data_IF_047887201029
#
_entry.id   IF_047887201029
#
_cell.length_a   1.000
_cell.length_b   1.000
_cell.length_c   1.000
_cell.angle_alpha   90.00
_cell.angle_beta   90.00
_cell.angle_gamma   90.00
#
_symmetry.space_group_name_H-M   'P 1'
#
loop_
_entity.id
_entity.type
_entity.pdbx_description
1 polymer ?
#
# COMPACT_ATOMS: atom_id res chain seq x y z
N UNK A 1 2.28 7.94 3.10
CA UNK A 1 1.24 7.12 3.44
C UNK A 1 0.77 6.62 2.12
N UNK A 2 -0.16 5.65 2.16
CA UNK A 2 -0.50 4.72 0.99
C UNK A 2 -2.28 5.57 0.46
N UNK A 3 -2.40 5.74 -0.33
CA UNK A 3 -3.88 6.14 -0.93
C UNK A 3 -4.76 5.36 -1.96
N UNK A 4 -5.57 4.36 -1.71
CA UNK A 4 -6.13 3.48 -2.80
C UNK A 4 -6.81 4.29 -3.31
N UNK A 5 -6.68 5.20 -4.56
CA UNK A 5 -7.70 5.52 -5.14
C UNK A 5 -8.74 4.52 -5.85
N UNK A 6 -8.76 3.18 -6.09
CA UNK A 6 -9.90 2.45 -6.87
C UNK A 6 -9.49 0.65 -6.03
N UNK A 7 -10.75 -0.03 -6.23
CA UNK A 7 -10.53 -0.64 -5.97
C UNK A 7 -10.97 -2.18 -7.12
N UNK A 8 -10.69 -1.00 -8.02
CA UNK A 8 -10.94 -1.92 -9.69
C UNK A 8 -9.30 -2.57 -10.22
N UNK A 9 -9.27 -4.04 -10.43
CA UNK A 9 -7.97 -3.95 -11.05
C UNK A 9 -8.46 -5.42 -12.27
N UNK A 10 -7.93 -5.23 -13.63
CA UNK A 10 -8.52 -6.73 -14.34
C UNK A 10 -7.39 -7.21 -14.22
N UNK A 11 -6.22 -7.76 -13.51
CA UNK A 11 -5.55 -8.43 -13.24
C UNK A 11 -5.77 -9.59 -12.72
N UNK A 12 -6.66 -9.95 -11.99
CA UNK A 12 -7.34 -11.28 -11.64
C UNK A 12 -5.95 -12.26 -10.38
N UNK A 13 -4.82 -11.07 -9.86
CA UNK A 13 -3.67 -11.81 -8.90
C UNK A 13 -4.49 -13.12 -7.91
N UNK A 14 -4.04 -14.17 -7.96
CA UNK A 14 -4.28 -14.93 -6.80
C UNK A 14 -3.64 -14.11 -5.47
N UNK A 15 -2.62 -13.54 -5.14
CA UNK A 15 -2.38 -13.39 -3.83
C UNK A 15 -2.83 -10.94 -3.63
N UNK A 16 -3.61 -11.03 -4.23
CA UNK A 16 -4.07 -9.68 -4.02
C UNK A 16 -4.86 -9.46 -2.93
N UNK A 17 -4.37 -8.36 -1.74
CA UNK A 17 -3.77 -8.07 -0.70
C UNK A 17 -5.33 -7.33 -0.31
N UNK A 18 -5.97 -6.73 -1.63
CA UNK A 18 -6.78 -5.58 -1.68
C UNK A 18 -8.18 -6.69 -2.05
N UNK A 19 -7.98 -7.40 -3.01
CA UNK A 19 -8.94 -8.50 -3.02
C UNK A 19 -9.67 -7.54 -4.15
N UNK A 20 -8.96 -7.20 -5.21
CA UNK A 20 -9.63 -5.94 -6.06
C UNK A 20 -9.91 -7.20 -7.11
N UNK A 21 -11.25 -6.50 -7.73
CA UNK A 21 -11.97 -7.16 -9.08
C UNK A 21 -12.18 -6.11 -10.64
N UNK A 22 -12.40 -6.86 -11.15
CA UNK A 22 -13.18 -5.42 -12.40
C UNK A 22 -14.09 -5.26 -12.02
N UNK A 23 -15.07 -5.15 -11.08
CA UNK A 23 -16.25 -4.60 -10.37
C UNK A 23 -15.69 -3.57 -9.34
N UNK A 24 -14.59 -3.88 -9.12
CA UNK A 24 -13.77 -2.60 -8.08
C UNK A 24 -14.64 -1.38 -8.22
N UNK A 25 -15.05 -0.37 -7.15
CA UNK A 25 -15.18 1.03 -6.61
C UNK A 25 -14.31 1.66 -6.96
N UNK A 26 -14.27 2.77 -7.60
CA UNK A 26 -13.63 4.12 -7.52
C UNK A 26 -13.89 4.98 -6.49
N UNK A 27 -13.02 5.76 -5.80
CA UNK A 27 -12.75 7.12 -4.69
C UNK A 27 -13.70 8.01 -5.69
N UNK A 28 -14.27 8.56 -4.94
CA UNK A 28 -14.64 9.73 -5.37
C UNK A 28 -13.81 11.39 -5.66
N UNK A 29 -14.22 11.98 -6.11
CA UNK A 29 -13.03 13.43 -5.99
C UNK A 29 -13.16 14.35 -4.65
N UNK A 30 -14.35 14.32 -3.90
CA UNK A 30 -14.58 14.78 -2.76
C UNK A 30 -13.57 13.53 -2.24
N UNK A 31 -14.17 12.93 -1.52
CA UNK A 31 -12.97 11.55 -0.55
C UNK A 31 -11.37 12.26 -1.57
N UNK A 32 -11.15 12.16 -2.45
CA UNK A 32 -9.61 12.70 -2.88
C UNK A 32 -9.47 13.85 -1.90
N UNK A 33 -10.02 14.80 -2.14
CA UNK A 33 -9.68 16.22 -1.28
C UNK A 33 -9.54 16.26 -0.29
N UNK A 34 -10.48 15.10 0.46
CA UNK A 34 -10.63 15.12 1.92
C UNK A 34 -9.13 13.89 2.47
N UNK A 35 -8.89 12.80 1.72
CA UNK A 35 -7.31 12.09 1.62
C UNK A 35 -6.31 13.39 1.93
N UNK A 36 -6.23 13.93 0.78
CA UNK A 36 -5.26 15.29 0.89
C UNK A 36 -4.88 15.64 1.96
N UNK A 37 -6.22 16.51 2.46
CA UNK A 37 -6.53 17.10 3.65
C UNK A 37 -5.89 16.75 4.72
N UNK A 38 -5.96 15.44 4.99
CA UNK A 38 -5.66 14.16 6.47
C UNK A 38 -4.31 14.08 5.61
N UNK A 39 -3.96 13.73 4.68
CA UNK A 39 -2.23 13.80 4.38
C UNK A 39 -1.35 15.14 5.16
N UNK A 40 -2.12 15.88 4.73
CA UNK A 40 -1.36 17.73 5.19
C UNK A 40 -1.60 17.40 6.88
N UNK A 41 -2.62 17.45 7.03
CA UNK A 41 -2.45 17.29 8.53
C UNK A 41 -1.81 16.22 9.31
N UNK A 42 -1.45 15.05 8.80
CA UNK A 42 -0.50 14.18 9.56
C UNK A 42 1.02 14.60 9.03
N UNK A 43 1.04 15.59 8.21
CA UNK A 43 2.71 16.07 8.19
C UNK A 43 2.97 14.85 7.35
N UNK A 44 2.68 14.31 6.41
CA UNK A 44 2.88 13.26 5.64
C UNK A 44 3.80 13.69 4.20
N UNK A 45 4.66 13.28 4.26
CA UNK A 45 6.02 13.89 2.84
C UNK A 45 5.63 13.19 1.49
N UNK A 46 5.10 11.86 2.18
CA UNK A 46 5.25 10.78 0.83
C UNK A 46 3.97 10.28 0.77
N UNK A 47 3.01 10.13 -0.26
CA UNK A 47 2.15 9.83 -0.85
C UNK A 47 2.34 8.59 -1.77
N UNK A 48 1.98 7.49 -1.60
CA UNK A 48 1.83 6.33 -2.40
C UNK A 48 0.36 6.17 -3.06
N UNK A 49 -0.12 6.61 -4.01
CA UNK A 49 -1.16 6.56 -4.94
C UNK A 49 -1.42 4.53 -5.61
N UNK A 50 -1.84 3.93 -4.71
CA UNK A 50 -2.16 2.82 -5.11
C UNK A 50 -3.59 2.39 -5.50
N UNK A 51 -3.53 0.92 -5.36
CA UNK A 51 -5.26 0.50 -5.23
C UNK A 51 -5.57 -0.77 -5.42
N UNK A 52 -6.57 -1.17 -6.43
CA UNK A 52 -6.63 -2.15 -7.56
C UNK A 52 -5.19 -1.86 -8.40
N UNK A 53 -5.95 -1.27 -9.63
CA UNK A 53 -4.93 -0.86 -10.66
C UNK A 53 -5.11 0.74 -10.40
N UNK A 54 -4.32 1.97 -9.97
CA UNK A 54 -5.17 3.49 -10.10
C UNK A 54 -5.04 3.80 -11.63
N UNK A 55 -4.54 3.17 -12.88
CA UNK A 55 -4.74 3.41 -14.19
C UNK A 55 -5.73 3.43 -14.49
N UNK A 56 -6.91 2.68 -13.71
CA UNK A 56 -8.05 2.42 -13.83
C UNK A 56 -8.78 2.99 -13.27
N UNK A 57 -8.99 3.86 -12.56
CA UNK A 57 -9.57 4.90 -12.14
C UNK A 57 -9.31 5.90 -12.96
N UNK A 58 -11.07 6.68 -13.64
CA UNK A 58 -10.91 7.29 -14.27
C UNK A 58 -10.02 8.97 -14.77
N UNK A 59 -10.69 9.48 -13.58
CA UNK A 59 -9.26 10.51 -12.99
C UNK A 59 -8.10 10.54 -12.28
N UNK A 60 -7.38 8.99 -12.88
CA UNK A 60 -6.05 9.08 -12.25
C UNK A 60 -4.96 9.72 -12.68
N UNK A 61 -4.85 10.46 -13.74
CA UNK A 61 -4.06 11.57 -14.03
C UNK A 61 -4.17 12.80 -13.33
N UNK A 62 -5.50 13.07 -13.18
CA UNK A 62 -5.28 14.43 -12.36
C UNK A 62 -5.37 14.73 -10.95
N UNK A 63 -5.80 13.53 -10.20
CA UNK A 63 -5.43 13.04 -9.08
C UNK A 63 -3.74 12.23 -8.55
N UNK A 64 -2.68 12.37 -9.23
CA UNK A 64 -1.84 12.19 -9.38
C UNK A 64 -1.00 13.60 -9.66
N UNK A 65 -1.26 14.42 -10.52
CA UNK A 65 -1.28 15.78 -10.85
C UNK A 65 -1.09 16.42 -9.50
N UNK A 66 -2.42 16.26 -8.86
CA UNK A 66 -2.65 17.22 -7.85
C UNK A 66 -1.82 17.09 -6.79
N UNK A 67 -1.98 15.56 -6.36
CA UNK A 67 -0.90 14.93 -5.34
C UNK A 67 0.72 15.44 -5.55
N UNK A 68 1.05 15.46 -6.70
CA UNK A 68 2.68 16.19 -7.06
C UNK A 68 2.33 17.76 -6.71
N UNK A 69 1.28 18.14 -6.94
CA UNK A 69 1.34 20.12 -6.47
C UNK A 69 1.58 20.15 -5.12
N UNK A 70 0.94 18.96 -4.10
CA UNK A 70 0.78 18.99 -3.12
C UNK A 70 1.93 18.96 -1.88
N UNK A 71 2.52 17.64 -2.22
CA UNK A 71 3.47 16.54 -1.42
C UNK A 71 4.68 16.79 -1.72
N UNK A 72 5.81 16.09 -1.47
CA UNK A 72 7.48 17.11 -1.18
C UNK A 72 7.47 15.45 -2.13
N UNK A 73 7.17 14.16 -2.23
CA UNK A 73 7.56 12.80 -3.24
C UNK A 73 6.08 12.40 -3.25
N UNK A 74 5.65 12.06 -4.58
CA UNK A 74 4.43 11.07 -4.88
C UNK A 74 4.83 9.72 -5.59
N UNK A 75 4.52 8.90 -5.21
CA UNK A 75 4.80 7.21 -5.47
C UNK A 75 3.58 6.67 -6.16
N UNK A 76 3.63 5.97 -7.73
CA UNK A 76 2.76 5.36 -8.33
C UNK A 76 2.70 3.85 -8.28
N UNK A 77 1.98 2.75 -7.54
CA UNK A 77 2.48 1.54 -7.63
C UNK A 77 1.07 1.67 -8.14
N UNK A 78 1.81 0.62 -9.47
CA UNK A 78 1.24 0.04 -10.42
C UNK A 78 1.26 -1.19 -10.83
N UNK A 79 0.54 -2.40 -12.03
CA UNK A 79 0.99 -3.33 -12.41
C UNK A 79 1.93 -3.74 -13.74
N UNK A 80 1.91 -2.40 -14.11
CA UNK A 80 2.00 -1.77 -15.47
C UNK A 80 0.95 -2.07 -16.63
N UNK A 81 -0.36 -2.87 -16.58
CA UNK A 81 -0.99 -3.19 -17.27
C UNK A 81 -1.30 -1.72 -18.23
N UNK A 82 -0.61 -0.70 -17.59
CA UNK A 82 -1.02 0.66 -18.99
C UNK A 82 0.06 0.49 -20.14
N UNK A 83 1.28 -0.15 -20.28
CA UNK A 83 2.15 -0.48 -20.82
C UNK A 83 1.40 -0.72 -22.51
N UNK A 84 2.14 0.02 -23.46
CA UNK A 84 1.49 0.01 -24.96
C UNK A 84 -0.16 0.14 -24.75
N UNK A 85 -0.45 0.74 -24.72
CA UNK A 85 -2.02 1.69 -24.19
C UNK A 85 -1.78 3.10 -24.52
N UNK A 86 -2.76 4.02 -24.56
CA UNK A 86 -2.84 5.02 -24.81
C UNK A 86 -2.57 5.83 -23.27
N UNK A 87 -2.81 5.22 -22.43
CA UNK A 87 -2.80 5.55 -20.94
C UNK A 87 -0.96 5.72 -20.70
N UNK A 88 0.29 5.40 -21.46
CA UNK A 88 1.56 4.96 -21.61
C UNK A 88 2.29 6.22 -21.46
N UNK A 89 1.29 7.31 -22.91
CA UNK A 89 1.69 8.66 -23.14
C UNK A 89 1.23 9.61 -21.57
N UNK A 90 0.24 9.47 -21.23
CA UNK A 90 -0.27 10.48 -20.00
C UNK A 90 0.47 10.03 -19.26
N UNK A 91 1.44 8.92 -18.70
CA UNK A 91 2.01 8.55 -17.59
C UNK A 91 3.26 9.03 -17.76
N UNK A 92 3.80 8.83 -19.08
CA UNK A 92 5.34 9.65 -19.34
C UNK A 92 4.92 10.94 -19.42
N UNK A 93 4.01 11.56 -19.53
CA UNK A 93 3.94 13.30 -19.66
C UNK A 93 3.98 13.34 -17.95
N UNK A 94 3.23 13.12 -17.22
CA UNK A 94 3.37 13.07 -15.77
C UNK A 94 4.27 13.11 -15.09
N UNK A 95 5.59 12.36 -15.36
CA UNK A 95 6.36 11.98 -15.20
C UNK A 95 7.39 12.92 -15.89
N UNK A 96 7.50 13.54 -16.65
CA UNK A 96 8.06 14.53 -16.75
C UNK A 96 7.94 15.47 -16.78
N UNK A 97 6.75 16.10 -16.46
CA UNK A 97 6.28 17.62 -15.81
C UNK A 97 6.20 17.40 -14.48
N UNK A 98 6.38 16.37 -13.39
CA UNK A 98 6.73 16.51 -11.99
C UNK A 98 7.93 15.40 -11.90
N UNK A 99 9.22 16.34 -11.43
CA UNK A 99 10.45 15.43 -10.54
C UNK A 99 9.88 15.29 -9.90
N UNK A 100 8.51 15.59 -8.82
CA UNK A 100 8.84 14.79 -7.30
C UNK A 100 7.68 13.35 -7.81
N UNK A 101 7.71 12.88 -8.97
CA UNK A 101 6.51 11.62 -8.85
C UNK A 101 7.53 10.27 -9.48
N UNK A 102 7.08 9.68 -8.75
CA UNK A 102 7.62 8.68 -9.35
C UNK A 102 6.80 6.88 -9.73
N UNK A 103 7.08 6.25 -10.37
CA UNK A 103 6.65 4.58 -10.91
C UNK A 103 6.88 3.40 -10.03
N UNK A 104 6.35 3.46 -9.48
CA UNK A 104 6.81 1.74 -9.01
C UNK A 104 5.88 0.75 -9.69
N UNK A 105 6.77 -0.11 -10.76
CA UNK A 105 6.01 -1.54 -10.96
C UNK A 105 6.37 -2.66 -10.90
N UNK A 106 5.32 -3.06 -10.16
CA UNK A 106 4.97 -4.52 -9.50
C UNK A 106 4.93 -5.78 -10.32
N UNK A 107 5.68 -6.64 -10.22
CA UNK A 107 5.16 -8.18 -10.92
C UNK A 107 6.15 -8.85 -10.14
N UNK A 108 5.11 -9.79 -9.29
CA UNK A 108 5.49 -11.18 -8.84
C UNK A 108 4.94 -12.17 -8.94
N UNK A 109 6.19 -12.79 -10.25
CA UNK A 109 6.45 -14.36 -10.02
C UNK A 109 5.35 -14.78 -10.88
N UNK A 110 4.93 -16.03 -10.01
CA UNK A 110 4.11 -16.97 -10.61
C UNK A 110 2.50 -16.78 -10.79
N UNK A 111 2.33 -15.86 -9.34
CA UNK A 111 0.69 -15.87 -8.84
C UNK A 111 0.62 -14.27 -9.72
N UNK A 112 0.92 -13.61 -10.52
CA UNK A 112 0.65 -12.67 -11.35
C UNK A 112 -0.27 -13.68 -13.00
N UNK A 113 -1.46 -13.41 -13.19
CA UNK A 113 -2.03 -14.01 -14.34
C UNK A 113 -0.98 -13.83 -15.70
N UNK A 114 -0.70 -14.18 -16.32
CA UNK A 114 0.14 -14.10 -17.66
C UNK A 114 1.28 -13.15 -17.38
N UNK A 115 2.18 -13.58 -16.48
CA UNK A 115 3.37 -13.37 -16.02
C UNK A 115 4.42 -13.35 -17.05
N UNK A 116 4.36 -14.46 -17.81
CA UNK A 116 5.90 -13.67 -18.82
C UNK A 116 5.52 -13.01 -19.84
N UNK A 117 4.18 -12.62 -20.59
CA UNK A 117 3.63 -11.65 -21.20
C UNK A 117 4.36 -9.68 -20.18
N UNK A 118 4.18 -10.05 -19.49
CA UNK A 118 4.51 -9.31 -18.32
C UNK A 118 5.75 -8.53 -18.31
N UNK A 119 6.18 -9.77 -18.09
CA UNK A 119 7.66 -9.32 -17.86
C UNK A 119 8.40 -8.80 -18.95
N UNK A 120 7.19 -9.90 -20.16
CA UNK A 120 8.24 -9.30 -21.61
C UNK A 120 7.89 -8.29 -21.83
N UNK A 121 6.33 -7.68 -21.97
CA UNK A 121 6.30 -6.14 -22.00
C UNK A 121 7.06 -5.18 -21.01
N UNK A 122 7.29 -5.51 -20.04
CA UNK A 122 7.70 -4.43 -18.69
C UNK A 122 9.53 -4.25 -19.55
N UNK A 123 10.35 -5.65 -19.83
CA UNK A 123 11.07 -5.61 -20.33
C UNK A 123 11.36 -4.39 -21.72
N UNK A 124 10.60 -4.96 -22.81
CA UNK A 124 10.49 -3.44 -24.34
C UNK A 124 10.53 -2.89 -23.77
N UNK A 125 9.61 -1.94 -22.79
CA UNK A 125 9.21 -0.58 -22.20
C UNK A 125 10.76 -0.24 -21.22
N UNK A 126 10.90 -1.17 -20.28
CA UNK A 126 12.31 -0.43 -19.89
C UNK A 126 13.86 -0.34 -21.04
N UNK A 127 13.71 -0.93 -21.97
CA UNK A 127 14.82 -1.07 -23.12
C UNK A 127 14.59 0.14 -24.03
N UNK A 128 12.81 0.47 -24.10
CA UNK A 128 12.78 2.07 -25.04
C UNK A 128 13.00 3.16 -24.12
N UNK A 129 12.70 2.93 -23.02
CA UNK A 129 12.74 4.34 -21.80
C UNK A 129 14.74 4.40 -22.39
N UNK A 130 15.65 3.29 -21.76
CA UNK A 130 16.80 3.24 -21.78
C UNK A 130 17.62 4.24 -23.04
N UNK A 131 16.96 3.88 -24.61
CA UNK A 131 17.17 4.56 -25.81
C UNK A 131 16.72 5.36 -26.20
N UNK A 132 15.53 6.01 -25.42
CA UNK A 132 15.30 7.07 -25.71
C UNK A 132 16.05 8.67 -25.41
N UNK A 133 16.02 9.76 -26.09
CA UNK A 133 16.33 10.89 -25.43
C UNK A 133 16.19 11.48 -23.98
N UNK A 134 15.04 11.01 -24.07
CA UNK A 134 14.71 11.33 -22.35
C UNK A 134 15.01 11.07 -21.47
N UNK A 135 16.44 11.57 -20.80
CA UNK A 135 16.97 11.11 -19.97
C UNK A 135 16.76 11.36 -18.40
N UNK A 136 15.65 12.26 -18.57
CA UNK A 136 14.96 12.67 -17.30
C UNK A 136 13.66 11.80 -16.72
N UNK A 137 13.71 10.65 -17.24
CA UNK A 137 12.98 9.95 -16.43
C UNK A 137 13.72 8.62 -15.43
N UNK A 138 14.34 9.53 -14.38
CA UNK A 138 14.97 8.89 -13.39
C UNK A 138 14.28 7.97 -12.27
N UNK A 139 12.94 8.27 -12.77
CA UNK A 139 11.31 7.76 -11.25
C UNK A 139 11.07 6.49 -11.71
N UNK A 140 11.20 5.78 -12.82
CA UNK A 140 10.41 4.45 -12.67
C UNK A 140 11.70 3.25 -12.28
N UNK A 141 11.00 3.11 -10.88
CA UNK A 141 11.82 1.84 -9.92
C UNK A 141 11.29 0.64 -10.28
N UNK A 142 11.66 -0.71 -10.78
CA UNK A 142 11.01 -1.71 -10.66
C UNK A 142 11.83 -2.58 -10.08
N UNK A 143 11.03 -2.16 -8.95
CA UNK A 143 11.61 -3.06 -7.80
C UNK A 143 11.41 -4.68 -7.49
N UNK A 144 11.02 -5.15 -8.46
CA UNK A 144 10.70 -6.63 -8.64
C UNK A 144 10.93 -7.56 -9.91
N UNK A 145 11.91 -6.75 -10.78
CA UNK A 145 12.53 -7.86 -11.59
C UNK A 145 13.38 -8.77 -11.53
N UNK A 146 14.35 -8.61 -10.42
CA UNK A 146 14.98 -9.02 -9.73
C UNK A 146 14.18 -10.64 -8.74
N UNK A 147 13.61 -10.33 -8.50
CA UNK A 147 12.26 -11.25 -8.12
C UNK A 147 11.56 -12.14 -8.73
N UNK A 148 11.52 -11.84 -9.99
CA UNK A 148 11.25 -13.18 -11.02
C UNK A 148 12.22 -14.04 -11.07
N UNK A 149 13.37 -13.56 -10.88
CA UNK A 149 14.25 -14.80 -10.80
C UNK A 149 14.82 -15.28 -9.60
N UNK A 150 14.23 -14.75 -8.44
CA UNK A 150 14.80 -15.41 -7.23
C UNK A 150 13.54 -15.68 -6.75
N UNK A 151 13.66 -16.96 -5.90
CA UNK A 151 12.31 -17.72 -5.36
C UNK A 151 12.09 -16.94 -4.28
N UNK A 152 12.39 -16.43 -3.98
CA UNK A 152 12.01 -15.35 -2.31
C UNK A 152 11.16 -14.55 -2.53
N UNK A 153 9.57 -15.26 -2.97
CA UNK A 153 8.60 -14.30 -2.87
C UNK A 153 8.05 -14.14 -1.49
N UNK A 154 7.96 -13.29 -0.60
CA UNK A 154 7.58 -12.87 0.02
C UNK A 154 6.08 -13.01 0.04
N UNK A 155 5.17 -14.18 0.36
CA UNK A 155 3.39 -13.69 0.24
C UNK A 155 2.93 -13.26 1.71
N UNK A 156 2.04 -12.57 1.37
CA UNK A 156 1.28 -12.07 2.70
C UNK A 156 -0.18 -12.98 2.74
N UNK A 157 -0.29 -13.66 3.64
CA UNK A 157 -1.65 -14.51 3.80
C UNK A 157 -3.04 -13.54 4.20
N UNK A 158 -3.15 -12.51 2.99
CA UNK A 158 -4.07 -11.46 3.36
C UNK A 158 -4.44 -11.63 2.34
N UNK A 159 -5.63 -10.58 2.16
CA UNK A 159 -7.09 -10.35 1.11
C UNK A 159 -7.28 -12.11 0.64
N UNK A 160 -7.01 -11.88 -0.89
CA UNK A 160 -7.13 -12.85 -1.72
C UNK A 160 -6.36 -13.93 -1.25
N UNK A 161 -5.42 -14.29 -1.71
CA UNK A 161 -4.11 -14.88 -0.70
C UNK A 161 -4.37 -15.79 0.41
N UNK A 162 -5.08 -15.00 1.60
CA UNK A 162 -5.77 -16.25 2.77
C UNK A 162 -6.57 -16.43 2.38
N UNK A 163 -6.95 -17.06 1.12
CA UNK A 163 -8.11 -18.50 1.22
C UNK A 163 -7.42 -18.68 -0.22
N UNK A 164 -6.45 -18.73 -0.84
CA UNK A 164 -5.90 -19.50 -2.08
C UNK A 164 -4.60 -20.62 -1.51
N UNK A 165 -4.77 -21.79 -1.93
CA UNK A 165 -4.06 -22.36 -1.08
C UNK A 165 -2.80 -22.77 -1.40
N UNK A 166 -2.37 -22.14 -2.48
CA UNK A 166 -1.10 -22.34 -2.90
C UNK A 166 -0.20 -21.20 -2.25
N UNK A 167 -1.17 -19.96 -2.37
CA UNK A 167 -0.60 -18.70 -1.31
C UNK A 167 -0.65 -19.04 0.07
N UNK A 168 -1.60 -20.13 0.96
CA UNK A 168 -1.28 -20.49 2.13
C UNK A 168 0.20 -21.27 2.03
N UNK A 169 0.20 -22.24 1.55
CA UNK A 169 1.21 -23.03 1.69
C UNK A 169 2.78 -22.77 1.47
N UNK A 170 2.60 -21.54 0.60
CA UNK A 170 4.05 -20.44 0.92
C UNK A 170 3.96 -19.80 1.33
N UNK A 171 2.67 -19.23 2.53
CA UNK A 171 2.53 -18.50 3.45
C UNK A 171 3.17 -18.88 4.83
N UNK A 172 3.33 -19.95 5.01
CA UNK A 172 3.54 -20.96 6.34
C UNK A 172 4.74 -21.02 6.62
N UNK A 173 5.97 -20.68 5.68
CA UNK A 173 7.60 -20.59 5.71
C UNK A 173 7.83 -19.49 5.85
N UNK A 174 6.90 -18.14 6.01
CA UNK A 174 7.57 -16.33 5.75
C UNK A 174 7.01 -15.79 6.75
N UNK A 175 7.84 -15.68 8.33
CA UNK A 175 8.02 -15.25 9.22
C UNK A 175 7.73 -13.68 9.37
N UNK A 176 8.02 -12.83 8.48
CA UNK A 176 8.35 -11.50 8.23
C UNK A 176 7.36 -10.50 8.39
N UNK A 177 6.37 -11.27 7.46
CA UNK A 177 5.09 -10.11 6.72
C UNK A 177 4.18 -9.73 8.01
N UNK A 178 4.06 -10.82 9.01
CA UNK A 178 2.79 -11.15 10.09
C UNK A 178 2.91 -9.64 11.33
N UNK A 179 4.09 -9.05 11.80
CA UNK A 179 3.92 -8.33 12.90
C UNK A 179 3.82 -6.87 12.42
N UNK A 180 3.54 -6.49 11.31
CA UNK A 180 3.11 -5.12 10.96
C UNK A 180 2.07 -4.32 11.09
N UNK A 181 0.51 -4.91 11.42
CA UNK A 181 -0.44 -3.95 11.84
C UNK A 181 0.00 -3.80 13.17
N UNK A 182 0.73 -4.25 14.19
CA UNK A 182 0.85 -4.44 15.16
C UNK A 182 1.59 -3.64 16.08
N UNK A 183 2.77 -3.37 14.95
CA UNK A 183 3.40 -1.87 15.45
C UNK A 183 2.69 -0.98 15.07
N UNK A 184 1.86 -0.61 13.99
CA UNK A 184 1.16 0.51 14.06
C UNK A 184 0.65 0.43 14.98
N UNK A 185 -0.01 -0.16 16.04
CA UNK A 185 -1.10 0.22 16.83
C UNK A 185 -0.21 0.30 18.22
N UNK A 186 0.84 -0.28 18.43
CA UNK A 186 2.18 -0.05 19.14
C UNK A 186 2.66 1.57 19.32
N UNK A 187 2.83 1.53 18.06
CA UNK A 187 3.42 3.29 17.76
C UNK A 187 2.55 3.80 18.23
N UNK A 188 1.17 3.84 17.50
CA UNK A 188 -0.15 5.01 18.02
C UNK A 188 -0.12 4.88 19.37
N UNK A 189 0.31 3.59 20.58
CA UNK A 189 -0.56 3.55 22.28
C UNK A 189 0.81 4.78 22.56
N UNK A 190 1.99 4.63 22.43
CA UNK A 190 3.02 5.49 22.68
C UNK A 190 3.60 6.51 22.10
N UNK A 191 2.99 7.19 21.23
CA UNK A 191 3.37 8.84 20.80
C UNK A 191 1.84 9.26 19.79
N UNK A 192 2.19 10.58 19.85
CA UNK A 192 1.20 10.80 19.23
C UNK A 192 0.73 10.53 17.79
N UNK A 193 -0.19 10.60 16.80
CA UNK A 193 -0.71 9.82 15.91
C UNK A 193 0.44 10.57 14.92
N UNK A 194 0.39 11.73 14.37
CA UNK A 194 1.75 12.45 13.14
C UNK A 194 2.78 11.58 13.24
N UNK A 195 3.20 11.08 14.82
CA UNK A 195 4.56 10.36 15.29
C UNK A 195 4.83 9.24 14.91
N UNK A 196 3.63 9.16 14.96
CA UNK A 196 3.31 7.42 14.66
C UNK A 196 3.40 6.98 12.94
N UNK A 197 2.34 7.71 12.68
CA UNK A 197 2.44 7.89 10.87
C UNK A 197 3.91 8.22 10.35
N UNK A 198 5.05 9.16 10.63
CA UNK A 198 6.21 9.44 10.16
C UNK A 198 6.54 8.52 10.57
N UNK A 199 6.90 7.59 11.98
CA UNK A 199 8.04 6.27 12.29
C UNK A 199 7.75 5.16 11.48
N UNK A 200 6.09 4.84 10.92
CA UNK A 200 5.62 3.79 10.16
C UNK A 200 6.21 4.09 8.85
N UNK A 201 5.92 5.26 8.09
CA UNK A 201 6.57 5.95 6.80
C UNK A 201 8.37 5.57 6.81
N UNK A 202 8.56 6.24 7.70
CA UNK A 202 10.28 5.90 7.82
C UNK A 202 10.96 4.56 7.95
N UNK A 203 10.33 3.29 8.02
CA UNK A 203 10.49 2.14 8.32
C UNK A 203 10.68 1.13 6.83
N UNK A 204 9.94 1.88 6.10
CA UNK A 204 10.18 1.42 4.74
C UNK A 204 9.36 -0.59 4.44
N UNK A 205 8.98 -0.61 5.08
CA UNK A 205 8.24 -1.61 5.09
C UNK A 205 6.50 -2.28 5.27
N UNK A 206 5.90 -2.52 4.58
CA UNK A 206 4.40 -3.49 5.02
C UNK A 206 3.72 -2.86 5.75
N UNK A 207 3.65 -1.60 7.18
CA UNK A 207 2.89 -1.13 7.82
C UNK A 207 3.15 0.33 7.02
N UNK A 208 2.61 0.82 6.69
CA UNK A 208 2.14 2.31 5.96
C UNK A 208 0.76 2.31 6.46
N UNK A 209 0.31 3.65 6.75
CA UNK A 209 -0.94 3.73 7.29
C UNK A 209 -1.87 4.04 6.27
N UNK A 210 -2.89 3.48 5.48
CA UNK A 210 -3.79 3.47 4.21
C UNK A 210 -4.98 4.26 4.48
N UNK A 211 -5.16 4.69 3.43
CA UNK A 211 -6.39 5.11 2.95
C UNK A 211 -7.32 4.53 2.08
N UNK A 212 -8.50 3.78 1.95
CA UNK A 212 -8.85 2.68 0.73
C UNK A 212 -9.62 4.00 -0.10
N UNK A 213 -9.87 3.35 -1.15
CA UNK A 213 -10.98 3.95 -2.52
C UNK A 213 -12.42 4.24 -1.53
N UNK A 214 -12.80 4.05 -0.14
CA UNK A 214 -14.32 4.95 0.77
C UNK A 214 -13.68 5.42 1.40
N UNK A 215 -12.61 6.05 1.77
CA UNK A 215 -11.50 6.88 2.90
C UNK A 215 -11.23 6.78 4.17
N UNK A 216 -11.71 5.46 4.31
CA UNK A 216 -11.32 4.49 5.58
C UNK A 216 -9.96 4.29 5.90
N UNK A 217 -9.88 4.62 6.85
CA UNK A 217 -8.20 4.84 7.21
C UNK A 217 -8.00 3.55 8.24
N UNK A 218 -6.43 2.71 7.78
CA UNK A 218 -6.14 1.73 8.77
C UNK A 218 -4.61 1.31 8.66
N UNK A 219 -4.21 0.47 9.69
CA UNK A 219 -2.54 0.56 9.83
C UNK A 219 -1.85 -0.17 8.98
N UNK A 220 -2.40 -0.59 7.93
CA UNK A 220 -1.93 -1.69 7.06
C UNK A 220 -2.76 -1.83 5.62
N UNK A 221 -1.95 -1.62 4.74
CA UNK A 221 -1.99 -1.89 3.00
C UNK A 221 -3.41 -3.23 2.87
N UNK A 222 -3.46 -3.77 3.72
CA UNK A 222 -4.77 -5.34 3.43
C UNK A 222 -5.85 -4.96 3.93
N UNK A 223 -6.60 -5.14 2.93
CA UNK A 223 -8.21 -5.12 3.05
C UNK A 223 -8.66 -5.83 4.08
N UNK A 224 -8.07 -6.61 4.55
CA UNK A 224 -8.38 -7.42 5.82
C UNK A 224 -8.18 -6.96 7.17
N UNK A 225 -7.36 -5.81 7.00
CA UNK A 225 -7.06 -4.79 7.77
C UNK A 225 -8.01 -3.93 8.75
N UNK A 226 -8.91 -3.76 9.85
CA UNK A 226 -10.06 -3.35 10.22
C UNK A 226 -9.66 -1.79 10.46
N UNK A 227 -10.46 -0.93 9.56
CA UNK A 227 -10.40 0.50 9.41
C UNK A 227 -10.78 1.31 11.03
N UNK A 228 -10.07 2.36 11.21
CA UNK A 228 -10.22 2.76 12.86
C UNK A 228 -10.90 4.12 12.45
N UNK A 229 -11.10 4.95 11.49
CA UNK A 229 -11.67 5.97 11.14
C UNK A 229 -11.87 5.97 9.82
N UNK A 230 -12.64 7.28 9.26
CA UNK A 230 -12.69 7.52 7.97
C UNK A 230 -11.88 9.08 7.84
N UNK A 231 -11.82 9.65 6.60
CA UNK A 231 -11.38 10.77 6.61
C UNK A 231 -12.60 11.86 6.58
N UNK A 232 -13.60 11.41 6.82
CA UNK A 232 -15.17 11.99 6.96
C UNK A 232 -14.91 12.70 8.37
N UNK A 233 -14.28 11.41 9.54
CA UNK A 233 -14.31 12.52 10.69
C UNK A 233 -13.28 13.45 11.09
N UNK A 234 -13.65 14.34 11.61
CA UNK A 234 -12.83 15.42 12.34
C UNK A 234 -11.84 14.86 12.75
N UNK A 235 -10.07 15.16 12.64
CA UNK A 235 -9.14 15.10 12.78
C UNK A 235 -8.48 14.78 14.32
N UNK A 236 -9.41 15.19 15.38
CA UNK A 236 -9.53 14.77 16.91
C UNK A 236 -9.82 13.13 16.73
N UNK A 237 -10.58 13.31 16.31
CA UNK A 237 -11.86 11.91 16.42
C UNK A 237 -10.92 10.74 15.84
N UNK A 238 -10.22 11.14 14.95
CA UNK A 238 -9.63 10.29 14.19
C UNK A 238 -8.17 10.13 15.12
N UNK A 239 -7.61 10.70 15.43
CA UNK A 239 -6.62 10.70 16.56
C UNK A 239 -6.88 9.56 18.13
N UNK A 240 -7.67 9.51 18.53
CA UNK A 240 -8.56 9.08 19.48
C UNK A 240 -8.97 8.09 19.01
N UNK A 241 -9.27 7.76 17.77
CA UNK A 241 -9.83 6.24 17.15
C UNK A 241 -8.25 5.76 17.16
N UNK A 242 -7.20 5.66 16.63
CA UNK A 242 -6.35 5.61 16.05
C UNK A 242 -5.29 5.13 17.63
N UNK A 243 -5.52 5.57 18.62
CA UNK A 243 -5.16 5.47 20.11
C UNK A 243 -5.60 4.30 20.80
N UNK A 244 -7.19 4.16 20.58
CA UNK A 244 -7.96 3.01 21.07
C UNK A 244 -8.32 1.69 20.04
N UNK A 245 -7.67 1.68 18.85
CA UNK A 245 -7.41 0.63 17.93
C UNK A 245 -6.64 -0.94 18.34
N UNK A 246 -6.96 -1.70 18.58
CA UNK A 246 -6.18 -3.01 18.92
C UNK A 246 -6.09 -3.57 17.58
N UNK A 247 -4.97 -4.60 17.03
CA UNK A 247 -5.23 -5.53 16.29
C UNK A 247 -6.28 -6.56 16.46
N UNK A 248 -6.79 -7.19 15.27
CA UNK A 248 -7.70 -8.22 15.44
C UNK A 248 -7.06 -9.36 15.08
N UNK A 249 -7.05 -10.53 16.07
CA UNK A 249 -6.56 -11.76 15.53
C UNK A 249 -6.69 -12.22 14.53
N UNK A 250 -7.32 -11.94 13.40
CA UNK A 250 -7.65 -12.45 12.03
C UNK A 250 -5.83 -12.60 11.47
N UNK A 251 -4.85 -11.98 11.39
CA UNK A 251 -3.48 -12.42 10.97
C UNK A 251 -2.84 -13.35 11.74
N UNK A 252 -2.48 -14.49 11.08
CA UNK A 252 -1.03 -14.77 12.39
C UNK A 252 -0.08 -14.53 12.66
N UNK A 253 0.12 -13.29 12.60
CA UNK A 253 1.35 -12.58 13.55
C UNK A 253 1.28 -12.42 14.76
N UNK A 254 -0.44 -12.28 15.01
CA UNK A 254 -0.85 -12.33 16.60
C UNK A 254 -0.48 -13.39 17.55
N UNK A 255 -0.56 -14.56 16.84
CA UNK A 255 0.66 -16.05 17.51
C UNK A 255 1.96 -15.57 18.08
N UNK A 256 2.55 -15.05 16.53
CA UNK A 256 4.03 -14.65 16.40
C UNK A 256 4.51 -13.89 17.87
N UNK A 257 3.76 -13.00 17.87
CA UNK A 257 4.21 -11.84 18.64
C UNK A 257 3.84 -12.11 19.91
N UNK A 258 2.51 -12.76 19.93
CA UNK A 258 2.44 -13.36 21.88
C UNK A 258 3.44 -14.72 22.59
N UNK A 259 3.89 -15.31 21.61
CA UNK A 259 5.45 -15.72 21.87
C UNK A 259 7.22 -15.25 21.78
N UNK A 260 6.66 -14.49 21.51
CA UNK A 260 8.09 -13.83 20.98
C UNK A 260 8.86 -13.72 21.97
N UNK A 261 9.83 -13.50 22.23
CA UNK A 261 10.92 -12.70 23.25
C UNK A 261 11.46 -11.97 23.05
N UNK A 262 11.46 -11.19 21.51
CA UNK A 262 12.03 -9.75 21.12
C UNK A 262 11.61 -9.05 22.30
N UNK A 263 12.39 -8.03 22.76
CA UNK A 263 12.19 -6.54 23.15
C UNK A 263 11.01 -5.69 23.23
N UNK A 264 10.82 -5.67 21.98
CA UNK A 264 9.76 -5.05 20.81
C UNK A 264 8.50 -5.81 20.92
N UNK A 265 8.76 -7.02 20.61
CA UNK A 265 6.82 -7.52 21.12
C UNK A 265 6.63 -7.56 22.49
N UNK A 266 7.54 -7.68 23.45
CA UNK A 266 6.96 -7.61 24.93
C UNK A 266 6.43 -6.17 25.09
N UNK A 267 7.12 -5.60 24.46
CA UNK A 267 6.49 -4.36 24.73
C UNK A 267 5.28 -4.21 24.29
N UNK A 268 5.10 -4.48 23.41
CA UNK A 268 3.96 -4.05 21.71
C UNK A 268 2.63 -4.47 23.19
N UNK A 269 3.07 -6.19 23.37
CA UNK A 269 2.04 -7.21 24.41
C UNK A 269 1.51 -6.11 25.28
N UNK A 270 2.42 -6.06 26.27
CA UNK A 270 2.24 -5.53 27.19
C UNK A 270 1.27 -3.82 27.27
N UNK A 271 1.62 -3.36 26.03
CA UNK A 271 0.41 -2.17 25.39
C UNK A 271 -1.13 -2.82 25.30
N UNK A 272 -1.12 -3.62 24.11
CA UNK A 272 -2.72 -4.36 23.94
C UNK A 272 -2.93 -5.39 24.73
N UNK A 273 -2.48 -5.68 26.04
CA UNK A 273 -2.88 -6.38 27.28
C UNK A 273 -3.34 -5.76 28.09
N UNK A 274 -2.66 -4.26 28.23
CA UNK A 274 -3.84 -3.14 28.78
C UNK A 274 -5.09 -2.89 28.31
N UNK A 275 -4.90 -2.27 26.95
CA UNK A 275 -5.97 -1.88 26.44
C UNK A 275 -7.27 -2.79 25.80
N UNK A 276 -7.24 -3.72 26.15
CA UNK A 276 -8.13 -4.82 26.22
C UNK A 276 -8.93 -5.04 27.85
N UNK A 277 -7.85 -5.10 28.33
CA UNK A 277 -8.15 -4.83 30.04
C UNK A 277 -9.49 -3.42 30.34
N UNK A 278 -9.38 -2.51 29.11
CA UNK A 278 -10.30 -0.79 29.53
C UNK A 278 -11.19 -0.85 29.00
N UNK A 279 -11.48 -2.94 27.97
CA UNK A 279 -12.90 -2.63 26.80
C UNK A 279 -13.50 -3.49 27.60
N UNK A 280 -13.18 -4.42 28.27
CA UNK A 280 -14.02 -4.98 29.70
C UNK A 280 -14.40 -4.24 30.91
#
# INVERSE_FOLDING_TARGET
MIIQITNKCLMGCRHCLNNSSPDGEHMSLSTWYMCLQHVRDVESKVVIISGGEPTEHPNWASMVEDACRNFWHVVITTNGMWINTPKEAVMLDILRKNNNCSVQITSNGVYYPHHDQMCTKIRKFTQRLKNSPIREIRSIEFNQIKACIDTDIHLVPLGRAATDEMCLHLSENDTATTASCFMGALVAAQVDYKSAVAILEGRGHFCRPRINHKGEIAWSESALCPCFATVNDKFEDIVKKAKEWSPCCKCKGWDKVKNSTDPTYIKARAVLERNHQKVV
#
